data_IF_143803725375
#
_entry.id   IF_143803725375
#
_cell.length_a   1.000
_cell.length_b   1.000
_cell.length_c   1.000
_cell.angle_alpha   90.00
_cell.angle_beta   90.00
_cell.angle_gamma   90.00
#
_symmetry.space_group_name_H-M   'P 1'
#
loop_
_entity.id
_entity.type
_entity.pdbx_description
1 polymer ?
#
# COMPACT_ATOMS: atom_id res chain seq x y z
N UNK A 1 -51.75 35.95 -11.49
CA UNK A 1 -50.81 35.54 -11.74
C UNK A 1 -49.57 34.91 -10.85
N UNK A 2 -49.84 35.75 -9.78
CA UNK A 2 -48.61 35.52 -8.57
C UNK A 2 -49.12 34.17 -8.08
N UNK A 3 -50.47 33.57 -7.64
CA UNK A 3 -50.70 32.00 -7.32
C UNK A 3 -49.85 31.17 -8.25
N UNK A 4 -50.05 30.93 -9.13
CA UNK A 4 -49.67 30.19 -10.05
C UNK A 4 -48.30 29.94 -9.78
N UNK A 5 -47.39 30.87 -9.77
CA UNK A 5 -45.76 30.74 -9.42
C UNK A 5 -45.18 30.59 -7.92
N UNK A 6 -46.22 31.09 -6.81
CA UNK A 6 -45.92 30.32 -5.61
C UNK A 6 -45.94 28.88 -5.69
N UNK A 7 -47.14 28.22 -6.37
CA UNK A 7 -47.62 27.24 -6.50
C UNK A 7 -46.38 25.93 -7.40
N UNK A 8 -46.03 26.15 -8.15
CA UNK A 8 -45.09 25.83 -8.94
C UNK A 8 -43.30 26.13 -8.56
N UNK A 9 -43.12 27.12 -7.42
CA UNK A 9 -42.43 27.08 -6.99
C UNK A 9 -41.89 26.56 -5.18
N UNK A 10 -43.19 26.06 -5.03
CA UNK A 10 -43.80 25.11 -3.37
C UNK A 10 -43.10 23.60 -4.73
N UNK A 11 -44.11 23.63 -5.55
CA UNK A 11 -43.87 22.12 -6.32
C UNK A 11 -42.31 21.60 -7.05
N UNK A 12 -41.40 22.61 -7.11
CA UNK A 12 -40.34 23.00 -7.44
C UNK A 12 -39.26 22.21 -6.37
N UNK A 13 -39.65 23.37 -5.13
CA UNK A 13 -39.39 23.13 -3.25
C UNK A 13 -39.67 21.57 -3.36
N UNK A 14 -40.70 21.34 -2.80
CA UNK A 14 -41.02 20.22 -2.45
C UNK A 14 -40.59 18.53 -3.81
N UNK A 15 -40.49 18.86 -4.95
CA UNK A 15 -39.58 17.77 -5.60
C UNK A 15 -38.33 17.57 -5.42
N UNK A 16 -37.82 18.47 -5.15
CA UNK A 16 -36.51 18.92 -4.86
C UNK A 16 -35.99 18.06 -3.61
N UNK A 17 -37.02 18.12 -2.37
CA UNK A 17 -36.95 17.65 -1.45
C UNK A 17 -36.85 16.24 -0.99
N UNK A 18 -37.79 15.44 -2.03
CA UNK A 18 -38.38 14.59 -1.94
C UNK A 18 -36.77 13.29 -2.72
N UNK A 19 -36.25 14.00 -3.97
CA UNK A 19 -35.19 13.42 -4.57
C UNK A 19 -34.40 13.45 -3.48
N UNK A 20 -33.87 14.59 -2.74
CA UNK A 20 -32.78 14.83 -2.09
C UNK A 20 -33.17 13.40 -0.72
N UNK A 21 -34.01 13.32 -0.32
CA UNK A 21 -34.80 12.20 0.85
C UNK A 21 -34.44 11.02 0.29
N UNK A 22 -34.94 10.50 -1.02
CA UNK A 22 -34.35 9.59 -1.06
C UNK A 22 -33.38 9.40 -1.49
N UNK A 23 -32.38 10.14 -2.10
CA UNK A 23 -31.27 9.79 -2.50
C UNK A 23 -30.44 9.61 -1.02
N UNK A 24 -30.48 10.43 -0.28
CA UNK A 24 -30.06 10.06 1.58
C UNK A 24 -30.38 8.68 1.68
N UNK A 25 -32.01 8.33 1.68
CA UNK A 25 -32.11 6.62 1.69
C UNK A 25 -31.51 5.68 0.95
N UNK A 26 -31.35 6.18 -0.27
CA UNK A 26 -30.53 4.83 -0.86
C UNK A 26 -29.14 4.97 -0.46
N UNK A 27 -28.35 6.02 0.04
CA UNK A 27 -27.23 6.18 0.50
C UNK A 27 -27.00 5.47 2.05
N UNK A 28 -27.80 5.47 2.84
CA UNK A 28 -27.83 4.77 3.96
C UNK A 28 -27.74 3.20 3.66
N UNK A 29 -28.89 3.16 2.93
CA UNK A 29 -29.06 1.49 2.60
C UNK A 29 -27.83 0.85 1.82
N UNK A 30 -26.46 1.98 1.55
CA UNK A 30 -25.43 1.34 1.23
C UNK A 30 -24.21 0.56 2.22
N UNK A 31 -24.78 1.37 3.54
CA UNK A 31 -24.14 0.74 5.02
C UNK A 31 -24.36 -0.41 4.90
N UNK A 32 -25.70 -1.25 4.44
CA UNK A 32 -26.07 -2.52 4.61
C UNK A 32 -25.30 -3.06 3.09
N UNK A 33 -24.41 -2.99 3.13
CA UNK A 33 -23.70 -3.31 1.87
C UNK A 33 -22.51 -4.64 2.63
N UNK A 34 -22.52 -6.06 2.37
CA UNK A 34 -22.06 -6.81 2.75
C UNK A 34 -20.14 -6.73 2.79
N UNK A 35 -19.40 -6.72 3.29
CA UNK A 35 -17.87 -6.53 3.35
C UNK A 35 -17.79 -5.14 4.25
N UNK A 36 -18.41 -4.60 4.60
CA UNK A 36 -18.53 -3.23 5.51
C UNK A 36 -18.73 -3.52 6.87
N UNK A 37 -18.47 -4.67 7.97
CA UNK A 37 -18.87 -5.09 8.96
C UNK A 37 -20.02 -4.97 9.82
N UNK A 38 -20.48 -2.99 9.84
CA UNK A 38 -21.39 -2.95 10.44
C UNK A 38 -22.54 -3.03 10.68
N UNK A 39 -23.07 -4.24 9.38
CA UNK A 39 -24.22 -5.20 10.06
C UNK A 39 -24.14 -5.59 11.58
N UNK A 40 -23.11 -6.56 11.71
CA UNK A 40 -22.49 -7.09 12.90
C UNK A 40 -23.06 -6.36 14.13
N UNK A 41 -22.58 -5.08 14.58
CA UNK A 41 -22.35 -4.08 15.26
C UNK A 41 -23.65 -3.40 15.65
N UNK A 42 -24.31 -3.45 14.26
CA UNK A 42 -25.76 -2.96 14.44
C UNK A 42 -27.06 -3.64 14.86
N UNK A 43 -26.70 -4.89 14.45
CA UNK A 43 -27.17 -6.39 15.50
C UNK A 43 -27.60 -6.63 16.54
N UNK A 44 -25.91 -6.06 17.31
CA UNK A 44 -25.03 -6.13 18.66
C UNK A 44 -26.30 -5.29 19.33
N UNK A 45 -26.55 -3.80 18.84
CA UNK A 45 -26.51 -2.53 19.60
C UNK A 45 -28.40 -2.82 19.69
N UNK A 46 -29.15 -3.52 18.48
CA UNK A 46 -30.34 -3.87 18.65
C UNK A 46 -30.36 -5.09 19.37
N UNK A 47 -30.31 -5.44 19.54
CA UNK A 47 -30.10 -6.95 20.45
C UNK A 47 -30.14 -6.23 22.11
N UNK A 48 -28.67 -5.21 22.16
CA UNK A 48 -28.89 -4.78 23.51
C UNK A 48 -29.80 -3.67 23.92
N UNK A 49 -30.08 -2.78 23.04
CA UNK A 49 -31.02 -2.07 23.35
C UNK A 49 -32.56 -2.47 23.73
N UNK A 50 -32.35 -3.60 23.29
CA UNK A 50 -34.38 -4.84 23.13
C UNK A 50 -33.78 -5.46 24.54
N UNK A 51 -32.59 -6.02 25.26
CA UNK A 51 -32.37 -6.36 26.01
C UNK A 51 -32.76 -5.58 27.58
N UNK A 52 -32.41 -4.61 27.05
CA UNK A 52 -32.56 -3.44 28.11
C UNK A 52 -33.67 -2.83 28.42
N UNK A 53 -34.37 -2.62 27.05
CA UNK A 53 -35.70 -2.14 27.23
C UNK A 53 -36.74 -3.46 27.69
N UNK A 54 -36.34 -4.58 27.31
CA UNK A 54 -36.92 -5.72 28.14
C UNK A 54 -36.80 -5.78 29.84
N UNK A 55 -35.81 -5.71 30.14
CA UNK A 55 -35.40 -5.84 31.78
C UNK A 55 -35.73 -4.17 32.79
N UNK A 56 -35.49 -3.06 31.58
CA UNK A 56 -36.21 -1.96 32.20
C UNK A 56 -38.24 -1.91 32.32
N UNK A 57 -38.77 -2.88 31.19
CA UNK A 57 -40.01 -2.81 31.04
C UNK A 57 -40.04 -4.18 32.58
N UNK A 58 -39.38 -4.75 33.09
CA UNK A 58 -39.73 -5.61 33.82
C UNK A 58 -39.52 -4.91 35.03
N UNK A 59 -38.80 -4.68 35.30
CA UNK A 59 -37.97 -4.22 36.47
C UNK A 59 -39.66 -2.66 36.79
N UNK A 60 -39.55 -1.67 35.92
CA UNK A 60 -41.02 -0.70 35.76
C UNK A 60 -42.59 -1.50 36.29
N UNK A 61 -42.45 -2.97 35.81
CA UNK A 61 -43.62 -3.60 36.14
C UNK A 61 -43.75 -4.20 37.13
N UNK A 62 -42.50 -4.34 37.98
CA UNK A 62 -42.37 -5.03 39.14
C UNK A 62 -42.50 -3.62 39.84
N UNK A 63 -42.07 -2.84 40.29
CA UNK A 63 -42.03 -1.19 41.09
C UNK A 63 -43.44 -0.87 41.10
N UNK A 64 -44.71 -1.03 39.96
CA UNK A 64 -45.56 -0.81 39.52
C UNK A 64 -46.73 -2.04 40.39
N UNK A 65 -46.69 -2.95 40.47
CA UNK A 65 -46.80 -3.78 41.39
C UNK A 65 -46.44 -4.19 43.05
N UNK A 66 -45.35 -3.97 43.16
CA UNK A 66 -44.48 -4.05 44.59
C UNK A 66 -44.80 -2.66 45.41
N UNK A 67 -45.20 -1.44 45.08
CA UNK A 67 -45.20 -0.41 45.60
C UNK A 67 -46.09 0.54 45.79
N UNK A 68 -46.75 -0.10 47.05
CA UNK A 68 -48.18 0.43 47.62
C UNK A 68 -48.57 1.63 47.90
N UNK A 69 -47.75 2.33 48.40
CA UNK A 69 -48.22 3.52 49.75
C UNK A 69 -47.60 5.04 48.68
N UNK A 70 -47.51 5.07 47.96
CA UNK A 70 -46.76 6.60 47.20
C UNK A 70 -47.50 7.02 46.02
N UNK A 71 -48.49 7.65 45.97
CA UNK A 71 -49.29 7.81 44.98
C UNK A 71 -48.69 8.82 43.83
N UNK A 72 -47.76 9.78 44.17
CA UNK A 72 -47.72 10.80 42.82
C UNK A 72 -46.58 9.96 42.03
N UNK A 73 -45.82 8.97 42.10
CA UNK A 73 -44.68 8.41 41.31
C UNK A 73 -45.99 7.47 40.25
N UNK A 74 -46.78 6.80 40.54
CA UNK A 74 -47.72 6.19 39.95
C UNK A 74 -48.38 7.19 38.60
N UNK A 75 -48.94 8.38 39.21
CA UNK A 75 -49.60 9.09 38.34
C UNK A 75 -48.97 9.60 37.46
N UNK A 76 -47.85 10.02 37.73
CA UNK A 76 -46.34 10.50 37.09
C UNK A 76 -46.24 9.36 35.28
N UNK A 77 -46.12 7.87 36.01
CA UNK A 77 -45.66 6.70 35.17
C UNK A 77 -46.89 6.36 34.58
N UNK A 78 -48.04 6.72 35.20
CA UNK A 78 -49.04 6.16 33.81
C UNK A 78 -49.10 7.50 33.01
N UNK A 79 -49.02 8.78 33.48
CA UNK A 79 -48.89 9.61 32.65
C UNK A 79 -48.11 9.43 31.52
N UNK A 80 -47.03 9.10 31.51
CA UNK A 80 -45.62 9.12 30.71
C UNK A 80 -46.03 7.75 30.07
N UNK A 81 -46.66 6.69 30.44
CA UNK A 81 -46.78 5.81 29.46
C UNK A 81 -47.52 5.75 28.87
N UNK A 82 -48.04 7.12 29.08
CA UNK A 82 -49.87 7.09 27.86
C UNK A 82 -50.41 6.41 28.23
N UNK A 83 -51.07 6.04 29.67
CA UNK A 83 -52.00 4.53 29.82
C UNK A 83 -53.70 5.36 29.39
N UNK A 84 -54.11 6.18 28.90
CA UNK A 84 -55.41 6.70 28.17
C UNK A 84 -54.98 6.17 26.60
N UNK A 85 -54.28 5.65 25.86
CA UNK A 85 -54.11 5.23 24.75
C UNK A 85 -54.30 3.53 24.61
N UNK A 86 -54.91 2.95 23.62
CA UNK A 86 -55.12 1.11 23.95
C UNK A 86 -53.74 1.34 23.49
N UNK A 87 -53.17 0.21 24.27
CA UNK A 87 -52.07 -0.87 24.18
C UNK A 87 -50.97 -0.63 22.85
N UNK A 88 -51.70 -0.95 21.34
CA UNK A 88 -51.37 -0.99 20.23
C UNK A 88 -50.67 0.53 19.91
N UNK A 89 -51.32 1.50 19.96
CA UNK A 89 -51.15 2.39 19.43
C UNK A 89 -49.78 3.26 20.52
N UNK A 90 -49.36 2.55 21.68
CA UNK A 90 -48.80 3.05 22.16
C UNK A 90 -47.29 2.50 22.28
N UNK A 91 -47.68 1.50 21.54
CA UNK A 91 -46.18 0.22 21.05
C UNK A 91 -46.01 0.92 19.76
N UNK A 92 -47.03 1.60 18.83
CA UNK A 92 -46.27 2.33 18.13
C UNK A 92 -45.59 3.46 18.28
N UNK A 93 -46.05 4.20 19.24
CA UNK A 93 -45.78 5.68 19.36
C UNK A 93 -44.25 5.27 20.14
N UNK A 94 -44.12 5.01 20.58
CA UNK A 94 -42.72 4.71 21.82
C UNK A 94 -41.92 3.84 20.99
N UNK A 95 -42.48 2.62 20.22
CA UNK A 95 -41.65 1.96 19.20
C UNK A 95 -41.27 2.99 18.27
N UNK A 96 -41.76 3.54 17.51
CA UNK A 96 -41.52 4.53 16.48
C UNK A 96 -40.50 5.63 17.11
N UNK A 97 -41.03 6.44 18.05
CA UNK A 97 -39.94 7.21 18.41
C UNK A 97 -38.46 6.98 18.63
N UNK A 98 -38.52 5.67 19.74
CA UNK A 98 -37.23 4.73 19.85
C UNK A 98 -36.63 4.61 18.40
N UNK A 99 -36.98 3.86 17.82
CA UNK A 99 -36.68 3.51 16.33
C UNK A 99 -35.82 4.98 15.96
N UNK A 100 -36.49 6.02 15.94
CA UNK A 100 -36.38 7.43 15.60
C UNK A 100 -35.13 7.81 16.06
N UNK A 101 -34.99 7.98 17.26
CA UNK A 101 -34.02 8.51 18.29
C UNK A 101 -32.66 7.79 18.02
N UNK A 102 -32.69 6.36 17.93
CA UNK A 102 -31.70 5.24 17.50
C UNK A 102 -30.72 6.07 16.09
N UNK A 103 -32.03 5.97 15.14
CA UNK A 103 -31.60 6.41 13.55
C UNK A 103 -30.99 7.60 13.83
N UNK A 104 -31.18 8.56 14.46
CA UNK A 104 -30.98 9.94 14.78
C UNK A 104 -29.27 10.13 15.21
N UNK A 105 -29.49 9.38 16.27
CA UNK A 105 -27.98 8.99 17.49
C UNK A 105 -27.23 8.72 16.51
N UNK A 106 -27.70 7.59 15.64
CA UNK A 106 -26.55 7.14 14.62
C UNK A 106 -26.00 7.94 13.47
N UNK A 107 -26.74 8.68 13.30
CA UNK A 107 -26.64 9.35 12.02
C UNK A 107 -25.59 10.95 12.99
N UNK A 108 -25.74 10.80 14.08
CA UNK A 108 -25.35 12.38 14.66
C UNK A 108 -24.10 11.63 14.82
N UNK A 109 -23.60 10.77 15.72
CA UNK A 109 -22.49 9.90 15.68
C UNK A 109 -21.22 9.98 14.73
N UNK A 110 -22.09 9.67 13.19
CA UNK A 110 -21.00 9.46 11.93
C UNK A 110 -21.06 10.65 11.73
N UNK A 111 -21.84 11.72 11.33
CA UNK A 111 -21.67 13.19 10.52
C UNK A 111 -20.29 13.16 11.80
N UNK A 112 -20.47 13.51 13.29
CA UNK A 112 -19.91 14.10 14.19
C UNK A 112 -18.04 13.27 13.90
N UNK A 113 -18.52 12.02 14.05
CA UNK A 113 -16.59 11.56 13.94
C UNK A 113 -16.22 11.63 12.76
N UNK A 114 -17.12 11.39 11.66
CA UNK A 114 -16.14 10.60 10.12
C UNK A 114 -15.94 12.16 9.45
N UNK A 115 -17.17 13.22 9.09
CA UNK A 115 -16.49 14.40 8.84
C UNK A 115 -15.20 15.45 8.99
N UNK A 116 -14.42 15.03 9.86
CA UNK A 116 -13.15 15.46 9.92
C UNK A 116 -11.88 14.81 8.51
N UNK A 117 -12.23 13.62 8.51
CA UNK A 117 -11.52 12.74 8.23
C UNK A 117 -11.65 11.96 6.47
N UNK A 118 -12.77 12.91 6.31
CA UNK A 118 -13.12 12.60 4.65
C UNK A 118 -12.13 13.78 3.76
N UNK A 119 -12.10 13.80 2.59
CA UNK A 119 -11.42 14.30 1.47
C UNK A 119 -12.86 15.08 0.92
N UNK A 120 -13.49 16.36 0.44
CA UNK A 120 -14.39 17.44 -0.05
C UNK A 120 -14.52 16.42 -1.33
N UNK A 121 -15.88 16.17 -1.55
CA UNK A 121 -16.36 15.13 -3.08
C UNK A 121 -16.93 13.84 -3.22
N UNK A 122 -15.74 13.15 -2.34
CA UNK A 122 -16.02 11.84 -2.21
C UNK A 122 -17.25 10.70 -1.46
N UNK A 123 -17.68 10.37 -1.41
CA UNK A 123 -19.07 9.60 -0.22
C UNK A 123 -18.18 8.90 0.96
N UNK A 124 -18.29 8.93 1.90
CA UNK A 124 -17.64 8.00 2.98
C UNK A 124 -18.01 6.78 3.09
N UNK A 125 -18.88 6.22 2.48
CA UNK A 125 -19.19 4.69 1.93
C UNK A 125 -18.26 4.09 1.29
N UNK A 126 -17.66 4.78 0.58
CA UNK A 126 -17.40 4.24 -0.81
C UNK A 126 -15.44 4.31 -0.44
N UNK A 127 -14.79 5.29 0.36
CA UNK A 127 -14.06 5.68 0.98
C UNK A 127 -13.94 4.23 1.93
N UNK A 128 -14.75 4.10 3.26
CA UNK A 128 -14.62 2.89 3.87
C UNK A 128 -14.43 1.38 3.21
N UNK A 129 -15.23 1.21 2.21
CA UNK A 129 -15.09 0.02 1.60
C UNK A 129 -13.77 -0.04 0.56
N UNK A 130 -13.39 1.06 -0.03
CA UNK A 130 -12.12 1.13 -0.59
C UNK A 130 -11.17 0.30 0.50
N UNK A 131 -11.03 1.46 1.33
CA UNK A 131 -9.90 1.14 2.66
C UNK A 131 -10.17 -0.38 3.30
N UNK A 132 -11.08 -1.10 3.31
CA UNK A 132 -11.44 -2.49 3.93
C UNK A 132 -10.90 -3.07 2.43
N UNK A 133 -11.40 -3.28 1.50
CA UNK A 133 -10.94 -4.13 0.14
C UNK A 133 -9.50 -3.91 0.41
N UNK A 134 -8.51 -2.73 0.40
CA UNK A 134 -7.03 -3.02 0.14
C UNK A 134 -6.80 -3.61 1.65
N UNK A 135 -7.16 -3.32 2.87
CA UNK A 135 -6.86 -4.07 3.71
C UNK A 135 -7.12 -6.00 3.80
N UNK A 136 -7.91 -6.45 2.63
CA UNK A 136 -7.95 -7.48 2.51
C UNK A 136 -7.33 -8.33 0.79
N UNK A 137 -6.68 -6.81 0.94
CA UNK A 137 -5.82 -7.17 -0.99
C UNK A 137 -4.83 -8.44 -0.83
N UNK A 138 -4.11 -8.69 -1.80
CA UNK A 138 -3.59 -9.55 -1.81
C UNK A 138 -1.95 -9.29 -0.95
N UNK A 139 -1.18 -10.06 -0.28
CA UNK A 139 0.16 -9.81 0.30
C UNK A 139 1.00 -9.87 -1.13
N UNK A 140 1.71 -8.69 -0.91
CA UNK A 140 2.26 -8.56 -1.71
C UNK A 140 4.22 -8.05 -1.25
N UNK A 141 5.17 -8.44 -1.50
CA UNK A 141 6.54 -8.92 -1.80
C UNK A 141 6.87 -8.26 -2.64
N UNK A 142 7.35 -6.80 -2.46
CA UNK A 142 8.56 -5.88 -3.73
C UNK A 142 10.19 -5.99 -2.85
N UNK A 143 10.86 -6.80 -3.75
CA UNK A 143 12.29 -6.71 -3.58
C UNK A 143 12.89 -5.60 -4.62
N UNK A 144 13.70 -5.02 -4.42
CA UNK A 144 14.69 -4.00 -5.14
C UNK A 144 15.47 -2.92 -4.30
N UNK A 145 15.47 -2.16 -4.83
CA UNK A 145 16.11 -0.28 -4.37
C UNK A 145 16.01 0.55 -5.03
N UNK A 146 16.49 1.47 -4.63
CA UNK A 146 16.14 3.10 -5.06
C UNK A 146 14.81 3.76 -5.67
N UNK A 147 14.77 4.18 -6.90
CA UNK A 147 13.47 4.67 -7.17
C UNK A 147 12.34 3.57 -7.78
N UNK A 148 12.98 2.83 -8.67
CA UNK A 148 12.21 2.10 -9.29
C UNK A 148 11.44 1.45 -8.43
N UNK A 149 11.72 0.78 -6.90
CA UNK A 149 10.76 0.20 -6.22
C UNK A 149 9.64 0.91 -5.50
N UNK A 150 10.38 2.19 -5.57
CA UNK A 150 9.34 3.26 -4.59
C UNK A 150 8.59 3.69 -5.65
N UNK A 151 8.40 3.42 -6.91
CA UNK A 151 7.59 3.78 -8.05
C UNK A 151 6.51 2.84 -7.74
N UNK A 152 6.95 1.75 -8.29
CA UNK A 152 6.29 0.14 -7.94
C UNK A 152 5.00 0.56 -6.68
N UNK A 153 6.16 0.70 -5.48
CA UNK A 153 5.06 1.21 -4.61
C UNK A 153 3.94 2.32 -4.41
N UNK A 154 4.31 2.76 -4.67
CA UNK A 154 3.28 4.25 -4.80
C UNK A 154 1.77 3.53 -5.96
N UNK A 155 2.28 2.77 -6.72
CA UNK A 155 1.27 2.50 -7.69
C UNK A 155 0.52 1.01 -6.76
N UNK A 156 1.41 0.01 -6.18
CA UNK A 156 0.79 -1.23 -5.13
C UNK A 156 -0.03 -0.53 -4.37
N UNK A 157 0.46 0.21 -3.74
CA UNK A 157 -0.26 1.08 -2.47
C UNK A 157 -1.81 1.43 -2.70
N UNK A 158 -2.53 1.42 -3.83
CA UNK A 158 -3.58 1.81 -4.29
C UNK A 158 -4.75 0.64 -4.37
N UNK A 159 -4.15 -0.33 -4.48
CA UNK A 159 -4.12 -2.20 -4.11
C UNK A 159 -4.42 -2.60 -3.53
N UNK A 160 -4.17 -2.46 -2.88
CA UNK A 160 -3.72 -3.53 -1.15
C UNK A 160 -2.53 -2.61 -0.22
N UNK A 161 -3.36 -2.96 1.13
CA UNK A 161 -2.39 -2.18 1.82
C UNK A 161 -0.95 -3.32 2.50
N UNK A 162 -1.29 -4.84 1.87
CA UNK A 162 -0.48 -5.59 3.00
C UNK A 162 0.71 -5.72 1.81
N UNK A 163 1.46 -4.64 1.65
CA UNK A 163 2.53 -4.32 0.93
C UNK A 163 3.98 -5.10 2.49
N UNK A 164 4.98 -5.50 1.62
CA UNK A 164 5.98 -5.20 2.30
C UNK A 164 7.41 -5.15 0.89
N UNK A 165 7.88 -3.92 1.09
CA UNK A 165 9.09 -3.64 0.51
C UNK A 165 10.39 -4.10 1.05
N UNK A 166 11.29 -4.91 0.29
CA UNK A 166 12.72 -5.82 1.22
C UNK A 166 13.75 -4.86 0.29
N UNK A 167 14.60 -3.99 1.17
CA UNK A 167 15.62 -3.32 0.25
C UNK A 167 16.68 -3.54 0.81
N UNK A 168 17.85 -3.65 0.16
CA UNK A 168 19.39 -3.68 0.00
C UNK A 168 19.79 -2.76 1.12
N UNK A 169 20.44 -2.80 2.16
CA UNK A 169 21.55 -1.80 2.76
C UNK A 169 22.51 -1.48 2.17
N UNK A 170 23.43 -2.40 1.32
CA UNK A 170 24.56 -2.08 0.75
C UNK A 170 25.00 -0.85 0.05
N UNK A 171 24.18 0.26 -0.05
CA UNK A 171 24.19 1.68 -0.84
C UNK A 171 25.16 2.03 0.38
N UNK A 172 26.33 3.18 -0.77
CA UNK A 172 27.28 3.93 0.23
C UNK A 172 27.64 4.77 -0.31
N UNK A 173 26.34 5.61 -1.78
CA UNK A 173 26.29 6.55 -2.20
C UNK A 173 25.52 8.27 -1.38
N UNK A 174 26.30 9.56 -1.55
CA UNK A 174 25.58 10.53 -1.21
C UNK A 174 25.54 10.31 0.45
N UNK A 175 24.36 10.94 0.83
CA UNK A 175 23.97 11.24 1.97
C UNK A 175 23.62 9.93 3.04
N UNK A 176 23.23 8.63 2.43
CA UNK A 176 23.37 7.34 2.97
C UNK A 176 25.11 6.86 2.98
N UNK A 177 25.86 7.02 2.66
CA UNK A 177 27.09 6.76 2.66
C UNK A 177 27.77 7.21 3.45
N UNK A 178 27.58 8.51 3.51
CA UNK A 178 28.45 9.61 4.11
C UNK A 178 27.98 9.62 5.87
N UNK A 179 26.47 9.21 6.35
CA UNK A 179 26.24 8.93 7.56
C UNK A 179 26.56 7.23 7.98
N UNK A 180 26.68 6.32 6.99
CA UNK A 180 27.05 5.36 7.16
C UNK A 180 28.53 5.34 7.39
N UNK A 181 28.96 6.33 7.13
CA UNK A 181 30.90 6.43 7.38
C UNK A 181 30.90 6.84 8.44
N UNK A 182 30.38 7.74 8.78
CA UNK A 182 30.83 8.77 10.11
C UNK A 182 30.16 8.42 11.44
N UNK A 183 28.81 7.40 10.87
CA UNK A 183 28.12 6.91 12.52
C UNK A 183 28.51 5.12 12.37
N UNK A 184 28.33 4.89 11.39
CA UNK A 184 28.70 3.30 11.29
C UNK A 184 27.44 2.57 11.35
N UNK A 185 25.92 3.43 10.55
CA UNK A 185 24.91 3.14 10.94
C UNK A 185 24.75 2.25 9.18
N UNK A 186 24.11 1.60 9.09
CA UNK A 186 22.83 1.26 7.85
C UNK A 186 22.46 1.93 7.03
N UNK A 187 22.89 2.09 5.67
CA UNK A 187 22.37 3.52 5.26
C UNK A 187 21.15 3.48 4.80
N UNK A 188 20.54 4.61 5.07
CA UNK A 188 18.90 4.68 5.13
C UNK A 188 17.96 5.25 4.12
N UNK A 189 18.90 5.61 2.58
CA UNK A 189 18.25 5.97 1.55
C UNK A 189 17.58 5.27 1.10
N UNK A 190 17.69 4.21 0.65
CA UNK A 190 16.39 3.52 -0.09
C UNK A 190 15.36 2.90 0.77
N UNK A 191 15.39 2.52 2.37
CA UNK A 191 14.31 2.03 3.05
C UNK A 191 13.60 3.90 3.31
N UNK A 192 14.01 4.81 2.96
CA UNK A 192 14.05 6.07 3.27
C UNK A 192 12.62 6.64 2.27
N UNK A 193 13.33 5.91 1.04
CA UNK A 193 12.50 6.29 -0.26
C UNK A 193 10.88 5.61 -0.36
N UNK A 194 11.03 4.06 0.38
CA UNK A 194 10.22 3.75 0.14
C UNK A 194 9.16 3.83 1.35
N UNK A 195 10.10 4.09 2.59
CA UNK A 195 8.58 4.62 2.98
C UNK A 195 7.84 5.82 3.08
N UNK A 196 8.74 6.99 2.17
CA UNK A 196 8.07 8.06 1.28
C UNK A 196 6.94 7.32 0.11
N UNK A 197 7.32 6.59 -0.48
CA UNK A 197 6.27 6.18 -1.20
C UNK A 197 5.17 5.36 -0.87
N UNK A 198 5.40 4.47 0.20
CA UNK A 198 3.86 4.43 1.15
C UNK A 198 3.01 5.01 1.70
N UNK A 199 3.49 6.23 2.41
CA UNK A 199 3.05 6.69 2.91
C UNK A 199 1.87 8.21 1.29
N UNK A 200 1.36 9.00 2.26
CA UNK A 200 0.63 9.40 1.47
C UNK A 200 1.15 11.04 0.94
N UNK A 201 1.63 11.16 -0.29
CA UNK A 201 2.27 12.29 -1.05
C UNK A 201 1.84 13.80 -0.64
N UNK A 202 0.32 14.11 -0.46
CA UNK A 202 -0.22 14.95 0.34
C UNK A 202 0.29 15.66 2.07
N UNK A 203 0.87 14.49 2.18
CA UNK A 203 1.27 14.74 3.93
C UNK A 203 2.56 15.56 3.96
N UNK A 204 2.45 16.68 4.92
CA UNK A 204 3.36 17.87 5.19
C UNK A 204 4.71 17.19 5.33
N UNK A 205 4.38 15.80 6.66
CA UNK A 205 5.25 15.08 7.00
C UNK A 205 5.90 13.83 6.05
N UNK A 206 5.64 13.82 5.19
CA UNK A 206 6.09 13.39 3.77
C UNK A 206 7.03 13.90 2.53
N UNK A 207 6.55 15.65 3.05
CA UNK A 207 7.35 16.29 1.71
C UNK A 207 8.51 16.57 2.69
N UNK A 208 8.42 16.43 3.77
CA UNK A 208 9.48 17.01 4.55
C UNK A 208 10.19 15.99 4.91
N UNK A 209 9.91 14.59 5.03
CA UNK A 209 11.20 13.42 4.63
C UNK A 209 11.96 13.25 3.84
N UNK A 210 11.13 13.87 2.29
CA UNK A 210 11.74 13.89 1.25
C UNK A 210 13.18 15.31 0.96
N UNK A 211 12.54 15.91 2.27
CA UNK A 211 13.46 17.45 1.63
C UNK A 211 14.81 17.09 1.98
N UNK A 212 15.79 17.77 1.02
CA UNK A 212 17.14 17.60 1.27
C UNK A 212 18.06 19.08 1.11
N UNK A 213 18.61 18.99 2.18
CA UNK A 213 18.76 20.55 2.88
C UNK A 213 20.09 21.23 1.46
N UNK A 214 20.25 22.63 0.85
CA UNK A 214 21.39 22.85 -0.08
C UNK A 214 21.76 23.96 0.63
N UNK A 215 22.54 24.81 0.56
CA UNK A 215 23.35 25.78 1.08
C UNK A 215 23.71 25.92 2.33
N UNK A 216 23.58 24.72 2.87
CA UNK A 216 23.66 25.11 4.29
C UNK A 216 24.87 24.22 4.57
N UNK A 217 26.15 24.95 5.38
CA UNK A 217 27.39 24.20 5.49
C UNK A 217 26.89 23.13 7.01
N UNK A 218 27.56 21.82 6.69
CA UNK A 218 27.71 20.81 7.19
C UNK A 218 26.23 20.04 7.33
N UNK A 219 25.14 20.29 6.63
CA UNK A 219 24.30 19.82 5.69
C UNK A 219 23.67 19.66 4.49
N UNK A 220 24.90 20.01 3.79
CA UNK A 220 24.65 20.09 2.45
C UNK A 220 24.09 19.12 1.77
N UNK A 221 23.40 18.71 0.74
CA UNK A 221 23.53 17.18 0.66
C UNK A 221 22.59 16.30 0.80
N UNK A 222 22.98 16.66 2.56
CA UNK A 222 22.03 15.11 3.38
C UNK A 222 20.22 15.49 2.78
N UNK A 223 19.57 14.38 3.49
CA UNK A 223 18.18 14.76 3.30
C UNK A 223 17.88 14.24 4.72
N UNK A 224 16.65 15.14 4.94
CA UNK A 224 15.95 14.98 6.39
C UNK A 224 15.35 13.46 6.37
N UNK A 225 14.77 12.94 6.35
CA UNK A 225 14.33 11.91 6.48
C UNK A 225 15.73 10.74 6.83
N UNK A 226 16.85 10.81 5.59
CA UNK A 226 17.93 10.26 6.42
C UNK A 226 18.27 10.39 7.78
N UNK A 227 18.40 11.72 7.45
CA UNK A 227 18.83 12.51 9.82
C UNK A 227 17.91 11.92 10.57
N UNK A 228 16.46 11.58 10.13
CA UNK A 228 15.24 11.17 11.22
C UNK A 228 15.40 9.99 10.88
N UNK A 229 15.64 8.98 10.31
CA UNK A 229 16.00 7.50 10.62
C UNK A 229 16.96 7.56 10.98
N UNK A 230 17.96 8.29 11.00
CA UNK A 230 19.23 8.04 12.22
C UNK A 230 19.14 8.53 13.44
N UNK A 231 18.92 9.43 13.52
CA UNK A 231 18.34 9.57 14.71
C UNK A 231 17.51 8.49 15.75
N UNK A 232 16.75 8.25 15.22
CA UNK A 232 15.75 7.20 15.57
C UNK A 232 16.48 6.14 15.79
N UNK A 233 17.52 5.57 15.23
CA UNK A 233 18.01 4.30 15.37
C UNK A 233 19.40 4.76 16.62
N UNK A 234 19.81 5.79 16.85
CA UNK A 234 20.17 5.85 17.85
C UNK A 234 19.57 5.80 19.16
N UNK A 235 18.47 6.67 18.92
CA UNK A 235 17.49 6.50 20.40
C UNK A 235 16.63 5.40 20.91
N UNK A 236 16.67 4.46 19.59
CA UNK A 236 16.46 3.17 19.79
C UNK A 236 17.35 2.03 20.50
N UNK A 237 18.38 2.66 19.90
CA UNK A 237 19.42 1.67 19.81
C UNK A 237 19.32 0.42 19.00
N UNK A 238 18.35 0.27 17.84
CA UNK A 238 17.91 -0.34 16.87
C UNK A 238 17.45 0.12 15.25
N UNK A 239 18.43 -0.11 14.40
CA UNK A 239 17.80 -0.05 13.04
C UNK A 239 16.30 -0.01 12.82
N UNK A 240 16.15 -1.44 12.84
CA UNK A 240 14.93 -2.33 12.22
C UNK A 240 13.80 -1.13 13.42
N UNK A 241 14.12 -1.25 14.66
CA UNK A 241 12.83 -0.24 15.47
C UNK A 241 12.70 1.10 14.86
N UNK A 242 13.69 1.76 14.47
CA UNK A 242 13.75 2.72 14.17
C UNK A 242 12.92 2.68 12.70
N UNK A 243 13.44 2.21 11.44
CA UNK A 243 12.40 1.50 10.66
C UNK A 243 10.90 1.85 10.53
N UNK A 244 11.01 0.75 11.56
CA UNK A 244 9.66 0.47 11.80
C UNK A 244 8.85 2.13 12.61
N UNK A 245 9.60 2.76 13.19
CA UNK A 245 8.58 3.82 13.99
C UNK A 245 8.94 4.83 12.73
N UNK A 246 9.80 5.08 12.14
CA UNK A 246 9.95 5.73 10.96
C UNK A 246 8.07 5.53 10.35
N UNK A 247 7.73 4.28 9.62
CA UNK A 247 6.76 4.11 9.14
C UNK A 247 5.65 4.49 10.16
N UNK A 248 5.45 4.14 11.26
CA UNK A 248 4.41 4.57 12.19
C UNK A 248 4.06 5.75 12.05
N UNK A 249 5.25 7.02 12.28
CA UNK A 249 5.28 8.17 12.06
C UNK A 249 5.16 8.64 10.64
N UNK A 250 5.16 8.02 9.56
CA UNK A 250 4.09 8.32 8.24
C UNK A 250 3.18 7.44 7.70
N UNK A 251 2.69 7.39 9.03
CA UNK A 251 1.18 6.33 8.33
C UNK A 251 1.32 5.31 7.51
N UNK A 252 2.61 4.67 7.15
CA UNK A 252 3.03 4.15 5.37
C UNK A 252 1.70 2.68 5.54
N UNK A 253 1.49 2.46 4.29
CA UNK A 253 0.44 1.42 3.76
C UNK A 253 0.79 0.11 3.38
N UNK A 254 1.86 -0.50 4.67
CA UNK A 254 2.57 -1.78 4.43
C UNK A 254 4.24 -1.59 5.59
N UNK A 255 4.54 -2.58 5.07
CA UNK A 255 5.87 -2.71 5.77
C UNK A 255 7.61 -2.50 5.06
N UNK A 256 8.14 -1.39 5.56
CA UNK A 256 9.90 -1.78 4.48
C UNK A 256 10.98 -2.21 5.93
N UNK A 257 11.43 -2.98 5.27
CA UNK A 257 12.27 -4.28 5.67
C UNK A 257 13.77 -4.44 4.91
N UNK A 258 15.02 -4.19 5.76
CA UNK A 258 16.16 -4.64 4.72
C UNK A 258 16.16 -5.44 4.97
N UNK A 259 17.31 -6.11 3.84
CA UNK A 259 17.48 -7.48 3.59
C UNK A 259 18.22 -8.06 4.14
N UNK A 260 19.35 -7.22 5.32
CA UNK A 260 20.13 -8.05 6.44
C UNK A 260 20.00 -6.69 7.57
N UNK A 261 20.42 -6.88 8.49
CA UNK A 261 20.93 -6.33 9.43
C UNK A 261 22.17 -6.39 9.84
N UNK A 262 23.12 -6.56 8.94
CA UNK A 262 24.56 -7.07 9.38
C UNK A 262 25.07 -5.36 7.57
N UNK A 263 26.04 -4.89 8.49
CA UNK A 263 26.75 -3.77 7.44
C UNK A 263 27.80 -5.04 5.99
N UNK A 264 26.99 -4.09 5.60
CA UNK A 264 27.43 -5.30 3.95
C UNK A 264 27.98 -3.86 2.98
N UNK A 265 29.02 -4.24 2.11
CA UNK A 265 29.38 -3.63 1.34
C UNK A 265 29.35 -4.47 -0.77
N UNK A 266 28.30 -3.72 -1.42
CA UNK A 266 28.77 -4.90 -2.38
C UNK A 266 29.70 -4.71 -2.85
N UNK A 267 30.39 -5.62 -4.01
CA UNK A 267 31.44 -5.79 -4.53
C UNK A 267 31.20 -6.21 -5.88
N UNK A 268 31.67 -5.86 -7.38
CA UNK A 268 31.73 -6.15 -8.39
C UNK A 268 33.45 -6.80 -9.13
N UNK A 269 33.20 -7.75 -9.77
CA UNK A 269 33.95 -7.92 -10.87
C UNK A 269 33.81 -7.31 -12.41
N UNK A 270 34.42 -6.38 -13.01
CA UNK A 270 33.79 -5.90 -14.05
C UNK A 270 35.33 -5.99 -14.94
N UNK A 271 34.86 -6.49 -16.46
CA UNK A 271 35.41 -6.07 -17.69
C UNK A 271 35.34 -4.87 -18.23
N UNK A 272 36.28 -4.39 -18.37
CA UNK A 272 36.24 -3.04 -19.37
C UNK A 272 37.19 -2.69 -20.46
N UNK A 273 36.56 -2.86 -21.47
CA UNK A 273 36.77 -2.78 -22.65
C UNK A 273 38.27 -2.52 -22.99
N UNK A 274 39.41 -3.12 -23.64
CA UNK A 274 40.80 -2.80 -23.76
C UNK A 274 41.40 -3.14 -22.58
N UNK A 275 40.96 -3.74 -21.51
CA UNK A 275 41.60 -4.68 -20.56
C UNK A 275 41.47 -6.31 -20.45
N UNK A 276 42.94 -6.77 -20.63
CA UNK A 276 42.44 -8.41 -20.51
C UNK A 276 42.31 -9.12 -19.73
N UNK A 277 42.74 -7.86 -18.32
CA UNK A 277 41.92 -8.48 -16.28
C UNK A 277 41.08 -7.85 -16.63
N UNK A 278 40.19 -8.33 -15.59
CA UNK A 278 38.96 -8.44 -14.74
C UNK A 278 39.15 -6.94 -13.36
N UNK A 279 38.09 -5.33 -13.36
CA UNK A 279 38.84 -5.00 -12.24
C UNK A 279 38.22 -4.86 -11.06
N UNK A 280 38.21 -5.46 -10.44
CA UNK A 280 37.35 -5.10 -8.87
C UNK A 280 37.34 -3.74 -8.39
N UNK A 281 36.38 -3.56 -8.28
CA UNK A 281 35.44 -2.50 -7.90
C UNK A 281 34.35 -2.34 -6.27
N UNK A 282 34.84 -2.04 -5.37
CA UNK A 282 33.85 -1.80 -4.00
C UNK A 282 33.43 -0.68 -3.94
N UNK A 283 31.94 -0.85 -3.68
CA UNK A 283 31.25 0.33 -3.14
C UNK A 283 30.00 0.16 -4.32
N UNK A 284 28.58 0.08 -4.10
CA UNK A 284 27.89 0.28 -4.93
C UNK A 284 27.10 1.64 -5.72
N UNK A 285 28.03 2.37 -5.24
CA UNK A 285 28.25 3.93 -6.09
C UNK A 285 28.78 3.99 -6.95
N UNK A 286 30.27 3.09 -7.01
CA UNK A 286 31.33 3.28 -7.73
C UNK A 286 31.05 2.35 -8.63
N UNK A 287 30.12 1.07 -8.64
CA UNK A 287 30.19 0.15 -9.52
C UNK A 287 29.71 0.95 -10.98
N UNK A 288 28.56 2.05 -11.16
CA UNK A 288 28.24 2.05 -12.53
C UNK A 288 29.24 3.21 -12.89
N UNK A 289 30.22 3.91 -12.32
CA UNK A 289 31.23 4.97 -12.83
C UNK A 289 32.11 4.66 -14.02
N UNK A 290 32.30 2.93 -13.68
CA UNK A 290 33.20 2.58 -14.66
C UNK A 290 32.85 1.82 -16.17
N UNK A 291 33.08 2.33 -17.36
CA UNK A 291 32.49 1.68 -18.21
C UNK A 291 32.82 0.81 -18.95
N UNK A 292 32.59 -0.55 -17.95
CA UNK A 292 32.54 -1.83 -18.41
C UNK A 292 31.01 -2.86 -18.68
N UNK A 293 31.80 -4.08 -18.85
CA UNK A 293 30.34 -4.98 -18.36
C UNK A 293 30.71 -5.88 -16.94
N UNK A 294 29.59 -6.00 -15.91
CA UNK A 294 29.51 -6.42 -15.12
C UNK A 294 29.78 -7.77 -14.97
N UNK A 295 30.69 -8.84 -14.89
CA UNK A 295 30.45 -9.88 -14.72
C UNK A 295 30.09 -10.94 -13.62
N UNK A 296 30.47 -10.57 -12.47
CA UNK A 296 29.33 -10.55 -11.00
C UNK A 296 29.68 -9.86 -10.12
N UNK A 297 28.94 -9.75 -9.18
CA UNK A 297 28.57 -9.01 -8.06
C UNK A 297 28.56 -10.28 -6.62
N UNK A 298 29.38 -9.53 -5.60
CA UNK A 298 28.73 -10.18 -4.34
C UNK A 298 29.05 -9.55 -3.12
N UNK A 299 28.43 -9.99 -1.75
CA UNK A 299 28.42 -8.58 -0.50
C UNK A 299 29.86 -9.82 -0.03
N UNK A 300 30.43 -8.24 0.48
CA UNK A 300 31.31 -8.19 1.92
C UNK A 300 30.83 -7.33 2.76
N UNK A 301 30.90 -8.16 4.14
CA UNK A 301 31.44 -9.38 4.33
C UNK A 301 29.96 -10.79 3.51
N UNK A 302 30.62 -11.71 3.36
CA UNK A 302 29.80 -12.73 2.39
C UNK A 302 28.63 -13.51 2.75
N UNK A 303 27.66 -13.72 2.44
CA UNK A 303 26.49 -14.81 2.92
C UNK A 303 26.34 -14.05 4.23
N UNK A 304 25.52 -12.60 4.22
CA UNK A 304 24.88 -11.93 5.55
C UNK A 304 23.89 -12.82 5.91
N UNK A 305 23.28 -13.18 7.05
CA UNK A 305 21.99 -13.84 7.58
C UNK A 305 21.09 -12.72 7.02
N UNK A 306 20.01 -13.15 6.57
CA UNK A 306 18.37 -12.37 6.42
C UNK A 306 18.04 -11.99 7.40
N UNK A 307 17.25 -10.67 7.25
CA UNK A 307 16.64 -10.39 8.64
C UNK A 307 15.08 -11.19 8.37
N UNK A 308 15.01 -11.77 10.18
CA UNK A 308 13.54 -13.35 9.79
C UNK A 308 12.33 -12.45 9.23
N UNK A 309 12.08 -11.46 9.46
CA UNK A 309 10.56 -11.29 9.12
C UNK A 309 10.30 -11.37 7.45
N UNK A 310 11.70 -10.79 6.81
CA UNK A 310 11.63 -10.76 5.14
C UNK A 310 11.22 -12.34 4.88
N UNK A 311 12.10 -13.25 5.46
CA UNK A 311 11.54 -14.52 5.33
C UNK A 311 10.49 -14.73 5.34
N UNK A 312 9.74 -14.43 6.78
CA UNK A 312 8.12 -14.83 6.91
C UNK A 312 7.47 -14.05 6.06
N UNK A 313 7.73 -12.56 5.45
CA UNK A 313 7.06 -12.39 4.14
C UNK A 313 6.99 -12.89 3.22
N UNK A 314 7.97 -13.21 2.64
CA UNK A 314 8.15 -13.89 1.30
C UNK A 314 7.62 -14.79 1.35
N UNK A 315 7.68 -16.03 2.33
CA UNK A 315 7.19 -17.57 2.56
C UNK A 315 5.38 -17.12 2.60
N UNK A 316 4.82 -16.32 3.17
CA UNK A 316 3.43 -15.76 3.34
C UNK A 316 2.99 -14.97 2.00
N UNK A 317 3.81 -14.57 1.29
CA UNK A 317 3.37 -14.11 0.12
C UNK A 317 2.42 -14.53 -0.72
N UNK A 318 1.41 -13.88 -1.42
CA UNK A 318 0.43 -14.26 -2.53
C UNK A 318 1.04 -13.92 -3.70
N UNK A 319 1.99 -12.96 -3.87
CA UNK A 319 2.30 -11.94 -5.20
C UNK A 319 4.14 -11.92 -4.72
N UNK A 320 5.25 -12.32 -5.32
CA UNK A 320 6.49 -11.61 -5.15
C UNK A 320 7.18 -10.73 -6.83
N UNK A 321 7.52 -9.68 -6.32
CA UNK A 321 7.83 -8.65 -7.60
C UNK A 321 9.25 -8.30 -6.98
N UNK A 322 10.29 -8.97 -8.17
CA UNK A 322 11.34 -8.24 -7.97
C UNK A 322 12.44 -7.03 -8.78
N UNK A 323 12.03 -6.30 -8.69
CA UNK A 323 12.39 -5.19 -9.50
C UNK A 323 10.97 -4.45 -9.43
N UNK A 324 11.22 -2.89 -10.46
CA UNK A 324 12.08 -2.61 -10.89
C UNK A 324 13.02 -2.06 -10.75
N UNK A 325 14.30 -1.72 -11.14
CA UNK A 325 15.39 -1.15 -10.35
C UNK A 325 16.56 -1.74 -10.92
N UNK A 326 17.99 -1.26 -10.88
CA UNK A 326 19.10 -1.35 -11.13
C UNK A 326 19.58 -2.86 -11.30
N UNK A 327 19.76 -3.48 -12.06
CA UNK A 327 19.73 -5.14 -11.81
C UNK A 327 20.80 -5.76 -10.91
N UNK A 328 22.02 -4.84 -11.31
CA UNK A 328 23.60 -5.46 -10.18
C UNK A 328 23.22 -4.70 -8.66
N UNK A 329 22.79 -3.63 -9.00
CA UNK A 329 23.02 -2.76 -7.55
C UNK A 329 21.93 -2.27 -6.78
N UNK A 330 20.44 -2.95 -7.55
CA UNK A 330 19.45 -2.99 -6.27
C UNK A 330 19.09 -3.79 -6.43
N UNK A 331 18.59 -4.96 -7.24
CA UNK A 331 17.91 -6.19 -7.62
C UNK A 331 18.88 -7.45 -6.80
N UNK A 332 20.15 -7.62 -7.36
CA UNK A 332 20.98 -8.80 -7.10
C UNK A 332 21.34 -8.43 -5.70
N UNK A 333 21.63 -7.32 -5.14
CA UNK A 333 22.25 -7.35 -4.02
C UNK A 333 21.30 -7.92 -2.36
N UNK A 334 19.82 -7.86 -2.87
CA UNK A 334 18.89 -8.34 -2.31
C UNK A 334 18.89 -9.92 -2.26
N UNK A 335 19.25 -10.59 -3.59
CA UNK A 335 19.21 -11.92 -3.98
C UNK A 335 20.62 -12.39 -3.25
N UNK A 336 21.59 -11.95 -3.00
CA UNK A 336 23.10 -12.28 -2.48
C UNK A 336 22.52 -12.78 -1.45
N UNK A 337 21.99 -12.52 -0.14
CA UNK A 337 21.45 -13.05 0.96
C UNK A 337 21.06 -14.45 1.23
N UNK A 338 21.57 -15.08 1.19
CA UNK A 338 21.46 -16.86 0.92
C UNK A 338 20.06 -17.40 1.45
N UNK A 339 19.23 -16.86 2.49
CA UNK A 339 18.02 -17.28 3.02
C UNK A 339 17.06 -16.57 2.26
N UNK A 340 17.42 -15.55 2.16
CA UNK A 340 16.35 -14.34 1.10
C UNK A 340 16.26 -15.45 -0.29
N UNK A 341 17.55 -15.35 -0.67
CA UNK A 341 17.00 -16.62 -1.98
C UNK A 341 16.41 -17.69 -2.07
N UNK A 342 17.30 -18.55 -0.98
CA UNK A 342 16.30 -19.37 -0.04
C UNK A 342 14.85 -19.50 -0.59
N UNK A 343 14.48 -18.50 0.42
CA UNK A 343 13.04 -18.26 0.36
C UNK A 343 12.47 -17.98 -0.78
N UNK A 344 12.59 -17.24 -1.99
CA UNK A 344 12.14 -16.70 -3.02
C UNK A 344 12.09 -18.05 -3.78
N UNK A 345 12.63 -18.97 -3.70
CA UNK A 345 12.95 -20.27 -4.51
C UNK A 345 11.65 -21.59 -3.59
N UNK A 346 11.76 -20.91 -2.64
CA UNK A 346 10.65 -22.15 -2.06
C UNK A 346 9.60 -21.25 -1.84
N UNK A 347 9.27 -20.35 -1.92
CA UNK A 347 7.60 -19.47 -2.03
C UNK A 347 6.94 -19.89 -3.16
N UNK A 348 5.33 -20.08 -2.56
CA UNK A 348 4.73 -20.32 -3.54
C UNK A 348 4.21 -19.40 -4.38
N UNK A 349 4.10 -18.01 -4.21
CA UNK A 349 3.69 -16.77 -4.30
C UNK A 349 3.75 -16.37 -6.43
N UNK A 350 3.12 -16.21 -6.84
CA UNK A 350 3.52 -16.14 -7.98
C UNK A 350 4.71 -15.12 -8.24
N UNK A 351 5.60 -15.54 -8.69
CA UNK A 351 6.80 -14.46 -9.03
C UNK A 351 6.84 -13.82 -9.94
N UNK A 352 7.01 -12.72 -10.39
CA UNK A 352 7.12 -11.79 -11.34
C UNK A 352 8.32 -10.79 -11.41
N UNK A 353 9.13 -10.84 -12.60
CA UNK A 353 10.06 -10.32 -12.36
C UNK A 353 9.57 -8.96 -13.43
N UNK A 354 9.82 -7.50 -13.02
CA UNK A 354 9.53 -6.57 -13.19
C UNK A 354 11.21 -5.93 -14.35
N UNK A 355 11.28 -6.31 -15.57
CA UNK A 355 12.27 -5.56 -16.38
C UNK A 355 12.23 -4.27 -16.87
N UNK A 356 13.54 -3.83 -16.78
CA UNK A 356 14.35 -2.21 -16.76
C UNK A 356 13.44 -2.21 -18.05
N UNK A 357 13.01 -0.72 -18.06
CA UNK A 357 12.58 0.30 -19.55
C UNK A 357 13.83 0.63 -20.24
N UNK A 358 15.12 0.80 -19.59
CA UNK A 358 16.27 1.27 -20.06
C UNK A 358 17.52 0.87 -19.64
N UNK A 359 18.33 0.33 -20.58
CA UNK A 359 19.74 0.04 -20.16
C UNK A 359 20.29 1.16 -19.06
N UNK A 360 20.96 0.71 -18.44
CA UNK A 360 22.09 1.40 -17.46
C UNK A 360 23.38 1.73 -17.90
N UNK A 361 24.27 2.78 -18.03
CA UNK A 361 25.99 2.88 -18.24
C UNK A 361 26.54 2.32 -17.23
N UNK A 362 26.90 1.06 -17.21
CA UNK A 362 28.28 0.69 -16.56
C UNK A 362 28.36 -0.84 -16.07
N UNK A 363 26.60 -0.34 -15.88
CA UNK A 363 26.01 -1.97 -15.42
C UNK A 363 25.41 -2.81 -16.17
N UNK A 364 24.33 -2.47 -17.16
CA UNK A 364 23.46 -3.44 -18.07
C UNK A 364 23.24 -3.04 -19.78
N UNK A 365 24.73 -2.23 -19.93
CA UNK A 365 25.23 -1.40 -21.12
C UNK A 365 24.89 -2.35 -22.36
N UNK A 366 23.63 -2.02 -23.49
CA UNK A 366 23.51 -3.26 -24.22
C UNK A 366 22.56 -4.10 -23.58
N UNK A 367 22.35 -4.59 -22.94
CA UNK A 367 21.11 -5.72 -22.42
C UNK A 367 19.91 -5.53 -23.27
N UNK A 368 19.63 -7.10 -23.58
CA UNK A 368 17.86 -6.84 -24.28
C UNK A 368 17.24 -7.12 -22.71
N UNK A 369 15.64 -7.69 -22.53
CA UNK A 369 14.98 -8.44 -21.97
C UNK A 369 15.58 -9.18 -21.38
N UNK A 370 15.95 -10.89 -22.63
CA UNK A 370 17.00 -11.82 -22.36
C UNK A 370 17.86 -11.82 -21.59
N UNK A 371 19.06 -11.05 -21.78
CA UNK A 371 19.94 -10.58 -21.13
C UNK A 371 19.61 -10.56 -19.52
N UNK A 372 18.54 -9.66 -19.40
CA UNK A 372 18.27 -9.04 -17.43
C UNK A 372 17.51 -10.77 -16.92
N UNK A 373 16.88 -11.19 -18.15
CA UNK A 373 16.49 -12.31 -16.99
C UNK A 373 17.57 -13.48 -17.00
N UNK A 374 18.02 -13.33 -17.56
CA UNK A 374 19.77 -14.50 -17.65
C UNK A 374 20.59 -14.22 -16.75
N UNK A 375 20.60 -12.89 -16.50
CA UNK A 375 20.98 -12.50 -15.39
C UNK A 375 20.89 -12.23 -14.31
N UNK A 376 19.59 -12.24 -14.06
CA UNK A 376 18.87 -12.41 -12.99
C UNK A 376 18.93 -13.74 -12.40
N UNK A 377 18.73 -15.06 -13.45
CA UNK A 377 18.65 -16.36 -13.36
C UNK A 377 19.68 -17.52 -12.79
N UNK A 378 20.97 -16.46 -12.91
CA UNK A 378 22.03 -16.71 -12.67
C UNK A 378 22.57 -16.63 -10.78
N UNK A 379 21.83 -15.82 -10.82
CA UNK A 379 22.15 -15.76 -9.14
C UNK A 379 21.03 -16.16 -8.29
N UNK A 380 19.72 -16.04 -8.92
CA UNK A 380 18.50 -17.00 -8.25
C UNK A 380 18.00 -18.48 -8.64
N UNK A 381 18.81 -18.64 -9.63
CA UNK A 381 18.25 -20.28 -10.02
C UNK A 381 17.27 -20.07 -11.69
N UNK A 382 17.44 -20.94 -12.83
CA UNK A 382 16.76 -20.94 -13.62
C UNK A 382 15.03 -21.28 -13.26
N UNK A 383 14.07 -21.30 -13.70
CA UNK A 383 12.66 -21.15 -14.04
C UNK A 383 12.69 -20.98 -12.83
N UNK A 384 12.82 -20.20 -11.53
CA UNK A 384 12.32 -19.63 -10.55
C UNK A 384 11.12 -18.29 -10.71
N UNK A 385 11.48 -17.82 -12.08
CA UNK A 385 10.64 -16.79 -12.73
C UNK A 385 9.49 -17.17 -12.95
N UNK A 386 8.52 -16.90 -12.45
CA UNK A 386 6.90 -17.51 -13.05
C UNK A 386 6.50 -16.45 -14.08
N UNK A 387 6.38 -15.01 -14.24
CA UNK A 387 6.56 -13.99 -15.34
C UNK A 387 7.43 -13.18 -15.18
N UNK A 388 7.43 -12.76 -16.46
CA UNK A 388 8.30 -11.31 -16.70
C UNK A 388 7.66 -10.06 -17.12
N UNK A 389 7.40 -9.11 -16.55
CA UNK A 389 6.68 -7.94 -17.73
C UNK A 389 7.94 -7.37 -18.32
N UNK A 390 7.95 -6.83 -19.28
CA UNK A 390 8.31 -5.92 -20.22
C UNK A 390 7.45 -4.77 -21.13
N UNK A 391 8.44 -3.60 -20.90
CA UNK A 391 8.00 -2.48 -22.04
C UNK A 391 8.08 -2.69 -23.33
N UNK A 392 6.94 -2.41 -23.76
CA UNK A 392 7.04 -3.00 -25.70
C UNK A 392 7.06 -1.23 -26.30
N UNK A 393 6.57 -0.03 -25.52
CA UNK A 393 6.00 0.84 -25.78
C UNK A 393 7.45 1.68 -26.25
N UNK A 394 8.22 2.05 -27.61
CA UNK A 394 8.96 3.04 -27.22
C UNK A 394 9.12 4.46 -28.33
N UNK A 395 9.16 5.55 -27.08
CA UNK A 395 9.23 7.03 -27.94
C UNK A 395 10.73 7.35 -28.14
N UNK A 396 10.38 8.19 -29.16
CA UNK A 396 12.02 8.70 -29.87
C UNK A 396 12.96 9.61 -29.26
N UNK A 397 12.05 10.35 -28.07
CA UNK A 397 12.76 11.07 -27.02
C UNK A 397 14.38 10.67 -26.75
N UNK A 398 14.07 8.97 -26.25
CA UNK A 398 15.11 8.44 -25.88
C UNK A 398 16.08 7.52 -27.08
N UNK A 399 17.43 7.41 -27.18
CA UNK A 399 18.07 7.15 -28.45
C UNK A 399 17.61 5.44 -28.22
N UNK A 400 17.64 4.79 -29.62
CA UNK A 400 16.92 3.56 -30.06
C UNK A 400 18.05 2.30 -29.17
N UNK A 401 19.36 2.69 -29.29
CA UNK A 401 20.16 1.62 -28.17
C UNK A 401 19.94 1.45 -26.99
N UNK A 402 19.40 2.31 -26.26
CA UNK A 402 18.95 2.72 -24.17
C UNK A 402 17.80 2.23 -24.37
N UNK A 403 16.96 1.65 -24.83
CA UNK A 403 15.65 1.02 -24.69
C UNK A 403 16.31 -0.41 -24.49
N UNK A 404 15.72 -1.36 -23.28
CA UNK A 404 15.68 -2.71 -23.08
C UNK A 404 14.26 -3.19 -24.13
N UNK A 405 14.92 -3.60 -25.46
CA UNK A 405 14.41 -4.35 -26.28
C UNK A 405 14.03 -6.18 -25.70
N UNK A 406 12.91 -5.98 -26.47
CA UNK A 406 12.35 -7.57 -26.14
C UNK A 406 12.50 -8.23 -27.58
N UNK A 407 13.32 -9.45 -27.19
CA UNK A 407 14.66 -10.66 -27.96
C UNK A 407 13.12 -11.19 -28.74
N UNK A 408 12.99 -11.23 -29.97
CA UNK A 408 12.14 -11.79 -30.77
C UNK A 408 11.67 -13.09 -30.27
N UNK A 409 12.49 -13.92 -30.07
CA UNK A 409 12.30 -15.52 -29.31
C UNK A 409 11.96 -15.33 -28.08
N UNK A 410 11.92 -13.97 -27.49
CA UNK A 410 10.79 -14.45 -26.23
C UNK A 410 9.48 -13.94 -26.40
N UNK A 411 9.09 -13.68 -27.89
CA UNK A 411 7.53 -13.48 -28.66
C UNK A 411 6.37 -14.65 -28.13
N UNK A 412 6.07 -14.67 -27.58
CA UNK A 412 4.80 -15.74 -27.88
C UNK A 412 4.92 -17.14 -26.30
N UNK A 413 6.13 -16.66 -25.77
CA UNK A 413 6.64 -16.95 -24.22
C UNK A 413 5.62 -16.49 -23.49
N UNK A 414 5.33 -17.79 -22.66
CA UNK A 414 3.72 -17.72 -21.97
C UNK A 414 3.87 -16.94 -20.50
N UNK A 415 5.62 -16.91 -20.53
CA UNK A 415 5.99 -16.38 -19.13
C UNK A 415 6.42 -14.48 -19.49
N UNK A 416 6.10 -14.53 -20.69
CA UNK A 416 6.42 -12.83 -20.98
C UNK A 416 5.35 -11.76 -21.15
N UNK A 417 5.04 -11.09 -20.50
CA UNK A 417 3.96 -10.13 -20.38
C UNK A 417 4.67 -8.57 -20.63
N UNK A 418 4.00 -8.38 -21.99
CA UNK A 418 4.47 -6.65 -22.48
C UNK A 418 2.98 -5.80 -22.76
N UNK A 419 3.49 -4.72 -22.39
CA UNK A 419 1.88 -3.51 -22.20
C UNK A 419 3.33 -2.52 -21.87
N UNK A 420 1.97 -1.15 -22.42
CA UNK A 420 2.83 0.04 -22.11
C UNK A 420 2.68 0.62 -20.82
N UNK A 421 4.69 0.31 -20.73
CA UNK A 421 4.43 0.71 -18.58
C UNK A 421 4.97 2.50 -18.79
N UNK A 422 5.39 3.13 -19.62
CA UNK A 422 6.16 4.03 -19.59
C UNK A 422 5.40 5.05 -19.11
N UNK A 423 5.94 5.79 -18.16
CA UNK A 423 5.68 7.01 -17.96
C UNK A 423 5.74 8.54 -18.57
N UNK A 424 4.44 8.84 -18.99
CA UNK A 424 4.35 10.21 -20.10
C UNK A 424 4.90 11.23 -19.90
N UNK A 425 5.13 11.58 -18.76
CA UNK A 425 6.46 12.42 -18.39
C UNK A 425 8.27 12.69 -18.45
N UNK A 426 7.98 11.03 -18.06
CA UNK A 426 9.80 10.77 -17.89
C UNK A 426 9.92 9.40 -18.71
N UNK A 427 9.72 9.01 -19.79
CA UNK A 427 9.32 7.65 -20.47
C UNK A 427 10.56 6.95 -20.18
N UNK A 428 11.64 6.91 -20.03
CA UNK A 428 12.82 5.63 -19.27
C UNK A 428 12.46 5.76 -17.46
N UNK A 429 11.13 6.06 -16.65
CA UNK A 429 10.67 5.22 -15.86
C UNK A 429 9.42 4.73 -16.00
N UNK A 430 9.06 3.76 -15.43
CA UNK A 430 8.09 3.06 -15.37
C UNK A 430 7.04 4.03 -14.63
N UNK A 431 5.73 4.04 -15.17
CA UNK A 431 4.25 4.74 -14.42
C UNK A 431 3.87 3.73 -13.63
N UNK A 432 3.57 4.09 -12.42
CA UNK A 432 3.42 3.69 -11.00
C UNK A 432 2.25 2.79 -11.27
N UNK A 433 0.98 3.74 -12.05
CA UNK A 433 -0.41 3.55 -11.40
C UNK A 433 -0.53 2.36 -13.16
N UNK A 434 0.03 2.12 -14.04
CA UNK A 434 0.21 0.87 -15.28
C UNK A 434 0.68 0.03 -14.48
N UNK A 435 2.04 0.23 -13.90
CA UNK A 435 2.52 -1.35 -13.44
C UNK A 435 2.02 -1.68 -12.53
N UNK A 436 1.43 -1.05 -12.07
CA UNK A 436 0.79 -1.81 -10.36
C UNK A 436 -0.49 -2.27 -10.92
N UNK A 437 -1.36 -1.85 -12.22
CA UNK A 437 -2.47 -2.53 -12.43
C UNK A 437 -2.05 -4.00 -13.51
N UNK A 438 -1.17 -3.71 -14.21
CA UNK A 438 -0.59 -5.40 -14.99
C UNK A 438 -0.85 -6.25 -13.69
N UNK A 439 0.33 -5.99 -12.88
CA UNK A 439 1.08 -6.56 -11.67
C UNK A 439 -0.38 -7.71 -10.78
N UNK A 440 -1.09 -6.79 -10.96
CA UNK A 440 -2.65 -6.87 -10.26
C UNK A 440 -3.66 -7.75 -11.15
N UNK A 441 -3.68 -7.69 -12.60
CA UNK A 441 -4.45 -8.37 -13.44
C UNK A 441 -3.89 -9.65 -13.20
N UNK A 442 -2.48 -9.77 -13.66
CA UNK A 442 -1.90 -10.97 -13.87
C UNK A 442 -2.20 -11.62 -12.15
N UNK A 443 -2.09 -11.27 -11.01
CA UNK A 443 -2.51 -11.95 -10.39
C UNK A 443 -4.20 -12.58 -10.35
N UNK A 444 -4.57 -11.79 -10.33
CA UNK A 444 -6.15 -12.41 -10.51
C UNK A 444 -6.80 -12.91 -11.75
N UNK A 445 -5.70 -13.04 -12.37
CA UNK A 445 -6.31 -13.49 -13.68
C UNK A 445 -5.89 -15.49 -13.48
N UNK A 446 -4.58 -15.27 -12.73
CA UNK A 446 -3.86 -16.60 -12.03
C UNK A 446 -5.03 -17.33 -10.99
N UNK A 447 -5.31 -16.08 -9.89
CA UNK A 447 -6.00 -17.13 -9.18
C UNK A 447 -7.16 -16.74 -9.15
N UNK A 448 -8.20 -16.22 -10.18
CA UNK A 448 -9.69 -16.52 -10.97
C UNK A 448 -9.91 -17.80 -10.51
N UNK A 449 -11.32 -17.68 -9.46
CA UNK A 449 -12.09 -18.96 -10.34
C UNK A 449 -12.33 -19.55 -11.47
N UNK A 450 -12.39 -20.61 -11.92
CA UNK A 450 -12.70 -20.96 -13.16
C UNK A 450 -14.28 -20.66 -13.57
N UNK A 451 -14.09 -19.64 -14.06
CA UNK A 451 -15.53 -18.91 -14.76
C UNK A 451 -15.42 -18.56 -16.07
N UNK A 452 -16.13 -19.43 -16.71
CA UNK A 452 -16.72 -19.73 -18.11
C UNK A 452 -16.36 -18.42 -18.80
N UNK A 453 -15.83 -16.97 -18.51
CA UNK A 453 -16.26 -15.91 -18.83
C UNK A 453 -14.93 -15.51 -19.47
N UNK A 454 -13.84 -16.04 -19.97
CA UNK A 454 -13.16 -15.97 -21.30
C UNK A 454 -13.62 -16.48 -22.52
N UNK A 455 -14.76 -17.10 -22.46
CA UNK A 455 -15.14 -17.33 -23.93
C UNK A 455 -16.18 -16.09 -24.14
N UNK A 456 -15.75 -15.11 -24.59
CA UNK A 456 -16.51 -14.59 -25.81
C UNK A 456 -15.89 -12.60 -26.21
N UNK A 457 -15.34 -13.46 -27.39
CA UNK A 457 -14.83 -12.68 -28.16
C UNK A 457 -13.68 -11.54 -28.27
#
# INVERSE_FOLDING_TARGET
MRILLLSRLVKRFLQSRHTRFWRNIQQTGRWLTPGLGVKRWFGLLLAGVTLLGVGLAIFLLDLYRTAPEIEWYINLLATASLRFLPRPVRVLIFGGLGISLILWGIWGINRSVLLPFLRPGSKVVDQLAEYRRRERGPRVVAIGGGHGLATLLRGLKEHTHNLTAVVSVADDGGSSGELRRSLGILPPGDIRNCLAALSKDEDLLTQLFQYRFSGTPGLDGHSFGNLFITALSEITGSFEEAVAESGRVLSVYGRVLPATLHDVQLVADVQIPHLTMEVRIAGESRIPEFAGRVRRVWLQPDSPPAFPPVIQAILAADVLVIGPGSLYTSIVPNLLVPDLRAAVRASRALKIFVCNIVTQPGETQNYTCRDHIEALEEYIGKGVIDITICNDVYTPDIPPERWVRVDEELLGNSRLYCADLADKSHPWRHDPAKLAQVIMDLYYERTGPLSERALKV
#
